data_IF_488912792786
#
_entry.id   IF_488912792786
#
_cell.length_a   1.000
_cell.length_b   1.000
_cell.length_c   1.000
_cell.angle_alpha   90.00
_cell.angle_beta   90.00
_cell.angle_gamma   90.00
#
_symmetry.space_group_name_H-M   'P 1'
#
loop_
_entity.id
_entity.type
_entity.pdbx_description
1 polymer ?
#
# COMPACT_ATOMS: atom_id res chain seq x y z
N UNK A 1 11.93 -1.81 -15.09
CA UNK A 1 12.23 -1.18 -13.56
C UNK A 1 11.97 0.08 -13.30
N UNK A 2 10.53 0.15 -13.12
CA UNK A 2 10.36 1.47 -12.69
C UNK A 2 10.04 1.18 -10.85
N UNK A 3 11.35 1.82 -10.59
CA UNK A 3 11.26 2.14 -9.18
C UNK A 3 10.33 3.72 -8.74
N UNK A 4 9.29 2.85 -8.21
CA UNK A 4 8.78 4.01 -7.33
C UNK A 4 9.06 5.16 -6.29
N UNK A 5 9.95 5.87 -7.26
CA UNK A 5 10.39 7.10 -6.50
C UNK A 5 9.55 7.96 -6.22
N UNK A 6 8.65 7.73 -5.12
CA UNK A 6 7.93 8.14 -4.31
C UNK A 6 8.48 8.48 -2.83
N UNK A 7 9.53 8.88 -2.66
CA UNK A 7 10.19 8.82 -1.62
C UNK A 7 9.55 10.34 -1.42
N UNK A 8 8.89 10.12 0.03
CA UNK A 8 8.61 11.90 0.57
C UNK A 8 10.28 12.67 0.88
N UNK A 9 10.02 13.54 0.24
CA UNK A 9 11.47 14.49 0.81
C UNK A 9 11.78 14.60 2.08
N UNK A 10 13.16 14.65 2.22
CA UNK A 10 13.68 14.54 3.67
C UNK A 10 13.31 15.72 4.49
N UNK A 11 12.55 15.07 5.82
CA UNK A 11 12.28 16.31 6.49
C UNK A 11 13.46 16.72 7.67
N UNK A 12 13.45 17.84 7.71
CA UNK A 12 15.02 18.42 8.25
C UNK A 12 14.24 19.41 9.45
N UNK A 13 14.99 19.06 10.79
CA UNK A 13 13.89 20.25 11.83
C UNK A 13 15.21 20.23 12.55
N UNK A 14 15.56 21.38 13.57
CA UNK A 14 16.20 21.73 14.63
C UNK A 14 15.55 20.98 15.32
N UNK A 15 16.37 20.31 16.43
CA UNK A 15 15.64 19.95 17.69
C UNK A 15 14.64 21.73 18.93
N UNK A 16 13.92 21.06 18.97
CA UNK A 16 13.35 21.97 20.18
C UNK A 16 13.45 21.42 22.10
N UNK A 17 13.48 22.06 22.81
CA UNK A 17 13.53 21.16 24.10
C UNK A 17 11.63 20.42 23.96
N UNK A 18 11.88 19.19 24.62
CA UNK A 18 10.29 19.27 24.65
C UNK A 18 9.03 19.52 25.62
N UNK A 19 9.88 20.50 27.19
CA UNK A 19 9.04 21.16 27.88
C UNK A 19 10.18 22.40 28.51
N UNK A 20 9.68 22.73 29.79
CA UNK A 20 10.77 24.27 30.21
C UNK A 20 12.04 23.23 30.89
N UNK A 21 11.56 22.48 31.61
CA UNK A 21 12.27 21.58 32.09
C UNK A 21 12.81 19.99 31.60
N UNK A 22 13.94 20.47 30.24
CA UNK A 22 13.76 19.19 29.28
C UNK A 22 15.26 18.20 29.55
N UNK A 23 15.39 18.35 31.30
CA UNK A 23 16.72 17.93 31.65
C UNK A 23 16.47 16.80 32.79
N UNK A 24 17.16 15.70 33.19
CA UNK A 24 16.93 15.22 34.58
C UNK A 24 18.47 14.10 35.12
N UNK A 25 18.56 13.70 36.25
CA UNK A 25 19.48 13.05 36.69
C UNK A 25 19.71 11.75 36.19
N UNK A 26 20.97 11.18 35.66
CA UNK A 26 20.50 9.76 35.15
C UNK A 26 20.73 8.85 35.85
N UNK A 27 20.63 7.75 35.97
CA UNK A 27 21.05 6.28 36.83
C UNK A 27 22.00 6.53 37.59
N UNK A 28 23.27 6.92 36.96
CA UNK A 28 24.59 7.03 37.68
C UNK A 28 24.74 8.35 38.57
N UNK A 29 24.02 9.18 38.38
CA UNK A 29 23.98 10.45 39.33
C UNK A 29 22.79 9.73 40.61
N UNK A 30 22.31 9.20 40.72
CA UNK A 30 21.52 8.74 41.51
C UNK A 30 22.41 7.82 42.38
N UNK A 31 22.61 7.06 41.89
CA UNK A 31 23.72 6.13 42.68
C UNK A 31 24.77 6.34 43.21
N UNK A 32 25.62 7.96 42.54
CA UNK A 32 26.47 8.44 43.37
C UNK A 32 25.96 9.12 44.65
N UNK A 33 24.81 9.29 44.69
CA UNK A 33 24.01 9.80 45.53
C UNK A 33 23.74 9.16 46.17
N UNK A 34 23.34 8.16 46.31
CA UNK A 34 22.98 6.84 47.20
C UNK A 34 24.48 6.43 47.73
N UNK A 35 25.13 6.18 46.78
CA UNK A 35 26.69 6.10 47.83
C UNK A 35 27.28 6.28 48.66
N UNK A 36 27.05 8.47 48.40
CA UNK A 36 26.95 9.22 49.73
C UNK A 36 26.29 8.85 51.39
N UNK A 37 25.18 8.04 51.19
CA UNK A 37 24.72 7.72 52.64
C UNK A 37 25.92 6.67 53.38
N UNK A 38 26.36 5.81 52.37
CA UNK A 38 28.04 5.03 52.96
C UNK A 38 28.23 6.16 54.34
N UNK A 39 28.45 7.27 53.98
CA UNK A 39 29.07 8.00 55.13
C UNK A 39 28.36 8.20 56.68
N UNK A 40 26.80 7.86 56.27
CA UNK A 40 26.41 7.48 57.72
C UNK A 40 26.72 6.66 58.67
N UNK A 41 27.65 5.50 57.92
CA UNK A 41 28.48 4.32 58.81
C UNK A 41 29.35 4.93 59.75
N UNK A 42 30.74 5.56 59.22
CA UNK A 42 31.45 5.84 60.30
C UNK A 42 30.92 7.91 61.02
N UNK A 43 29.96 8.23 60.62
CA UNK A 43 29.25 8.97 61.37
C UNK A 43 28.35 8.67 62.46
N UNK A 44 28.41 7.42 62.50
CA UNK A 44 27.61 6.76 63.91
C UNK A 44 28.64 6.42 64.69
N UNK A 45 29.58 6.55 65.11
CA UNK A 45 31.02 6.58 65.90
C UNK A 45 31.42 7.69 66.21
N UNK A 46 31.51 8.95 65.14
CA UNK A 46 32.21 10.07 64.88
C UNK A 46 31.45 10.94 64.44
N UNK A 47 30.71 11.85 65.47
CA UNK A 47 29.46 12.54 64.87
C UNK A 47 30.28 14.31 63.29
N UNK A 48 31.35 13.90 63.59
CA UNK A 48 31.80 14.91 62.27
C UNK A 48 31.78 14.12 61.01
N UNK A 49 31.44 13.45 60.64
CA UNK A 49 31.57 12.58 59.31
C UNK A 49 30.05 12.48 58.81
N UNK A 50 29.41 13.12 59.73
CA UNK A 50 27.56 13.40 59.51
C UNK A 50 27.81 14.37 58.17
N UNK A 51 28.92 15.28 57.67
CA UNK A 51 29.11 16.16 57.19
C UNK A 51 29.77 15.82 55.77
N UNK A 52 30.44 14.54 56.24
CA UNK A 52 30.47 14.14 54.80
C UNK A 52 29.92 13.31 53.89
N UNK A 53 28.81 13.41 53.96
CA UNK A 53 27.30 12.92 52.88
C UNK A 53 27.27 14.53 52.45
N UNK A 54 27.17 15.48 53.24
CA UNK A 54 26.84 16.78 52.60
C UNK A 54 27.74 17.50 51.51
N UNK A 55 29.16 17.18 52.07
CA UNK A 55 29.89 17.36 51.39
C UNK A 55 29.88 16.48 49.82
N UNK A 56 30.29 15.46 49.96
CA UNK A 56 29.83 14.54 49.17
C UNK A 56 28.53 14.71 47.99
N UNK A 57 27.10 14.85 48.33
CA UNK A 57 25.98 15.09 47.50
C UNK A 57 26.22 16.24 46.84
N UNK A 58 27.22 17.74 47.72
CA UNK A 58 27.41 18.86 46.69
C UNK A 58 27.98 18.80 45.81
N UNK A 59 29.35 17.75 46.00
CA UNK A 59 30.27 17.64 44.95
C UNK A 59 29.94 17.19 43.81
N UNK A 60 28.54 15.68 44.02
CA UNK A 60 28.11 15.21 43.23
C UNK A 60 27.16 16.00 42.38
N UNK A 61 26.66 16.96 43.16
CA UNK A 61 25.36 18.26 42.09
C UNK A 61 26.44 19.17 41.66
N UNK A 62 27.59 19.43 41.90
CA UNK A 62 28.14 20.40 41.70
C UNK A 62 28.46 19.52 39.98
N UNK A 63 29.17 18.47 40.08
CA UNK A 63 29.49 18.22 38.84
C UNK A 63 28.32 17.86 37.94
N UNK A 64 27.19 17.44 38.34
CA UNK A 64 26.14 17.05 37.72
C UNK A 64 25.61 18.39 36.99
N UNK A 65 25.59 19.55 37.48
CA UNK A 65 25.57 21.04 37.19
C UNK A 65 26.39 21.66 36.07
N UNK A 66 27.62 21.62 36.50
CA UNK A 66 28.91 21.25 35.23
C UNK A 66 28.79 20.72 33.99
N UNK A 67 28.52 19.48 33.95
CA UNK A 67 27.86 18.34 33.45
C UNK A 67 26.71 19.51 32.64
N UNK A 68 25.70 19.13 33.12
CA UNK A 68 24.49 19.97 32.34
C UNK A 68 24.89 21.48 31.46
N UNK A 69 25.43 22.26 32.07
CA UNK A 69 25.87 22.94 31.59
C UNK A 69 26.91 22.73 29.85
N UNK A 70 27.66 21.96 30.23
CA UNK A 70 28.72 21.27 29.04
C UNK A 70 27.82 20.60 28.30
N UNK A 71 26.49 20.18 28.37
CA UNK A 71 25.68 19.43 27.23
C UNK A 71 25.21 20.54 26.41
N UNK A 72 25.15 20.69 24.99
CA UNK A 72 24.99 21.68 24.01
C UNK A 72 23.26 22.32 23.93
N UNK A 73 22.70 23.02 23.49
CA UNK A 73 21.52 23.65 23.75
C UNK A 73 20.53 22.29 22.79
N UNK A 74 19.48 22.20 22.72
CA UNK A 74 18.97 21.71 22.02
C UNK A 74 18.61 22.26 20.34
N UNK A 75 18.60 23.38 20.28
CA UNK A 75 18.74 24.08 18.93
C UNK A 75 20.14 23.37 18.12
N UNK A 76 21.43 23.22 18.64
CA UNK A 76 22.36 22.96 18.19
C UNK A 76 22.47 21.06 17.58
N UNK A 77 21.12 20.38 17.80
CA UNK A 77 20.91 19.15 17.51
C UNK A 77 20.09 19.67 16.27
N UNK A 78 20.28 18.77 14.85
CA UNK A 78 19.42 18.82 14.00
C UNK A 78 19.42 17.67 13.62
N UNK A 79 17.85 17.19 13.06
CA UNK A 79 17.33 15.65 13.19
C UNK A 79 16.99 15.66 11.82
N UNK A 80 17.02 14.86 10.75
CA UNK A 80 16.58 14.36 9.62
C UNK A 80 16.15 13.18 9.87
N UNK A 81 14.85 12.68 8.72
CA UNK A 81 14.24 11.55 8.49
C UNK A 81 14.25 11.25 6.88
N UNK A 82 14.87 10.29 6.21
CA UNK A 82 14.40 10.05 4.95
C UNK A 82 13.71 8.70 4.86
N UNK A 83 13.17 8.60 3.84
CA UNK A 83 12.63 7.06 3.21
C UNK A 83 13.36 6.36 2.00
N UNK A 84 13.70 5.42 2.29
CA UNK A 84 14.70 4.75 1.38
C UNK A 84 13.91 3.96 0.55
N UNK A 85 12.52 3.21 0.82
CA UNK A 85 12.02 2.59 0.44
C UNK A 85 10.38 3.80 0.02
N UNK A 86 9.39 3.62 -0.72
CA UNK A 86 8.17 3.00 -0.47
C UNK A 86 7.24 2.42 0.43
N UNK A 87 6.64 3.15 1.11
CA UNK A 87 6.12 1.91 1.94
C UNK A 87 4.57 1.45 1.44
N UNK A 88 4.75 0.05 1.69
CA UNK A 88 3.87 -0.98 0.82
C UNK A 88 3.08 -2.14 2.53
N UNK A 89 2.22 -2.11 1.97
CA UNK A 89 1.42 -3.11 3.00
C UNK A 89 1.83 -3.99 2.95
N UNK A 90 2.44 -5.00 4.52
CA UNK A 90 3.35 -6.08 4.41
C UNK A 90 4.24 -6.20 4.35
N UNK A 91 5.06 -5.02 3.63
CA UNK A 91 6.40 -5.66 3.48
C UNK A 91 7.21 -4.54 4.18
N UNK A 92 8.47 -5.15 4.09
CA UNK A 92 9.73 -4.50 5.37
C UNK A 92 9.95 -3.18 4.46
N UNK A 93 9.66 -2.31 4.93
CA UNK A 93 10.09 -0.96 4.46
C UNK A 93 10.82 -0.11 5.60
N UNK A 94 12.27 0.70 4.93
CA UNK A 94 13.12 1.36 5.71
C UNK A 94 13.26 2.57 5.57
N UNK A 95 13.62 3.07 7.03
CA UNK A 95 13.65 4.88 7.24
C UNK A 95 15.29 4.68 7.77
N UNK A 96 15.92 5.72 7.40
CA UNK A 96 17.04 6.43 7.87
C UNK A 96 17.09 7.41 8.67
N UNK A 97 17.17 7.55 10.12
CA UNK A 97 17.03 8.54 10.69
C UNK A 97 18.68 9.08 10.58
N UNK A 98 18.71 10.46 10.74
CA UNK A 98 20.48 11.42 10.35
C UNK A 98 20.19 11.87 11.82
N UNK A 99 20.96 12.46 12.95
CA UNK A 99 21.26 13.43 13.92
C UNK A 99 22.74 14.46 13.75
N UNK A 100 22.23 15.38 13.38
CA UNK A 100 23.82 16.23 13.15
C UNK A 100 24.02 16.99 14.07
N UNK A 101 24.73 17.01 15.07
CA UNK A 101 25.38 17.69 16.37
C UNK A 101 25.96 19.25 16.30
N UNK A 102 26.14 20.28 16.44
CA UNK A 102 26.81 21.29 16.21
C UNK A 102 27.52 21.79 17.31
N UNK A 103 27.57 20.94 18.86
CA UNK A 103 27.96 21.43 20.30
C UNK A 103 29.88 20.58 19.50
N UNK A 104 30.96 20.71 20.56
CA UNK A 104 32.18 20.77 20.54
C UNK A 104 32.55 19.20 21.05
N UNK A 105 31.43 18.94 22.01
CA UNK A 105 31.69 17.61 22.28
C UNK A 105 30.80 16.48 22.18
N UNK A 106 31.60 14.91 21.90
CA UNK A 106 30.94 13.67 21.56
C UNK A 106 29.92 13.14 22.40
N UNK A 107 28.36 12.79 21.88
CA UNK A 107 27.74 12.83 22.60
C UNK A 107 26.93 11.17 22.59
N UNK A 108 26.47 10.65 23.86
CA UNK A 108 25.35 9.13 23.61
C UNK A 108 24.35 10.14 23.36
N UNK A 109 23.69 9.51 22.50
CA UNK A 109 22.35 9.95 22.24
C UNK A 109 20.98 8.70 22.06
N UNK A 110 20.09 8.55 22.03
CA UNK A 110 19.15 7.89 21.99
C UNK A 110 17.67 8.58 21.10
N UNK A 111 17.63 8.06 20.52
CA UNK A 111 16.46 8.30 19.50
C UNK A 111 15.73 7.71 19.20
N UNK A 112 14.14 7.75 19.26
CA UNK A 112 12.90 7.18 19.29
C UNK A 112 12.10 8.07 18.30
N UNK A 113 11.33 7.44 17.06
CA UNK A 113 11.04 8.09 15.84
C UNK A 113 8.97 7.95 16.49
N UNK A 114 8.36 8.53 16.07
CA UNK A 114 6.97 8.76 16.60
C UNK A 114 5.79 8.08 15.10
N UNK A 115 6.38 7.18 15.43
CA UNK A 115 5.47 6.45 14.00
C UNK A 115 3.99 5.85 14.22
N UNK A 116 3.17 6.28 13.38
CA UNK A 116 1.55 6.20 13.81
C UNK A 116 1.44 4.34 13.83
N UNK A 117 0.19 4.34 15.10
CA UNK A 117 0.20 3.31 14.61
C UNK A 117 -0.03 2.12 14.01
N UNK A 118 -0.19 2.30 12.89
CA UNK A 118 -0.46 1.59 11.33
C UNK A 118 0.87 0.65 10.92
N UNK A 119 1.63 1.14 12.09
CA UNK A 119 3.29 0.09 11.79
C UNK A 119 3.45 -0.95 12.49
N UNK A 120 3.16 -2.14 12.57
CA UNK A 120 3.53 -3.07 13.64
C UNK A 120 4.59 -2.90 14.67
N UNK A 121 5.49 -1.97 14.31
CA UNK A 121 6.80 -1.73 15.78
C UNK A 121 6.03 -0.88 16.38
N UNK A 122 6.56 -0.96 18.24
CA UNK A 122 6.39 0.01 18.88
C UNK A 122 7.78 0.77 19.19
N UNK A 123 7.59 1.99 19.30
CA UNK A 123 8.34 2.83 19.41
C UNK A 123 9.91 2.11 20.09
N UNK A 124 10.85 2.18 19.61
CA UNK A 124 12.19 1.89 20.43
C UNK A 124 12.78 2.75 20.80
N UNK A 125 13.57 3.29 21.88
CA UNK A 125 14.84 3.88 21.60
C UNK A 125 15.79 3.39 21.21
N UNK A 126 16.49 4.14 20.08
CA UNK A 126 17.58 3.34 19.23
C UNK A 126 19.00 4.23 20.34
N UNK A 127 20.09 3.22 19.95
CA UNK A 127 21.43 4.33 20.31
C UNK A 127 21.83 4.63 19.37
N UNK A 128 22.81 5.79 19.62
CA UNK A 128 23.35 6.84 18.63
C UNK A 128 24.47 7.24 19.14
N UNK A 129 25.83 7.33 18.87
CA UNK A 129 27.46 8.06 18.95
C UNK A 129 27.02 9.81 18.03
N UNK A 130 26.69 10.85 18.66
CA UNK A 130 26.99 11.78 17.89
C UNK A 130 28.28 12.70 17.98
N UNK A 131 29.25 12.57 16.85
CA UNK A 131 30.25 13.62 17.04
C UNK A 131 29.89 14.70 16.34
N UNK A 132 31.21 15.57 16.72
CA UNK A 132 31.14 17.13 16.52
C UNK A 132 30.76 17.37 14.67
N UNK A 133 29.55 17.73 14.10
CA UNK A 133 29.53 18.25 13.09
C UNK A 133 29.52 17.11 11.69
N UNK A 134 29.51 15.86 12.48
CA UNK A 134 29.11 14.98 11.94
C UNK A 134 28.28 14.09 11.79
N UNK A 135 27.42 13.75 10.71
CA UNK A 135 26.00 13.33 10.88
C UNK A 135 26.09 11.89 11.29
N UNK A 136 25.43 11.54 12.04
CA UNK A 136 25.15 10.14 12.74
C UNK A 136 24.22 9.75 12.41
N UNK A 137 24.21 8.59 11.14
CA UNK A 137 22.51 7.84 10.75
C UNK A 137 22.71 6.41 11.34
N UNK A 138 21.65 6.15 11.51
CA UNK A 138 20.86 5.15 11.79
C UNK A 138 19.61 4.21 10.95
N UNK A 139 19.50 3.14 10.42
CA UNK A 139 18.38 2.45 9.84
C UNK A 139 17.93 1.50 10.66
N UNK A 140 16.49 1.70 10.66
CA UNK A 140 15.81 0.73 10.95
C UNK A 140 14.64 -0.17 10.11
N UNK A 141 14.08 -0.94 10.20
CA UNK A 141 13.22 -1.22 9.32
C UNK A 141 12.09 -1.39 9.96
N UNK A 142 10.37 -1.14 9.33
CA UNK A 142 9.18 -1.61 9.83
C UNK A 142 8.54 -1.98 8.89
N UNK A 143 7.19 -2.60 9.18
CA UNK A 143 6.49 -3.29 8.27
C UNK A 143 4.66 -2.16 8.65
N UNK A 144 4.35 -2.04 7.37
CA UNK A 144 2.77 -1.39 7.88
C UNK A 144 2.08 -2.29 7.37
N UNK A 145 1.30 -2.07 8.28
CA UNK A 145 -0.35 -3.18 9.03
C UNK A 145 -1.72 -2.49 7.90
N UNK A 146 -1.31 -1.38 7.85
CA UNK A 146 -2.59 -0.66 7.13
C UNK A 146 -2.39 0.24 6.32
N UNK A 147 -3.09 0.45 5.17
CA UNK A 147 -2.87 1.28 4.05
C UNK A 147 -3.15 2.75 4.10
N UNK A 148 -2.62 3.81 3.49
CA UNK A 148 -3.27 5.29 3.22
C UNK A 148 -2.38 6.27 3.44
N UNK A 149 -3.02 7.27 3.89
CA UNK A 149 -1.81 8.34 4.33
C UNK A 149 -2.29 8.15 5.94
N UNK A 150 -0.57 8.35 6.46
CA UNK A 150 -0.85 8.25 7.62
C UNK A 150 0.01 9.15 8.18
N UNK A 151 -0.05 10.33 9.33
CA UNK A 151 0.97 10.93 9.76
C UNK A 151 1.90 10.55 10.52
N UNK A 152 3.44 10.74 10.52
CA UNK A 152 4.62 10.27 10.80
C UNK A 152 5.10 11.95 12.18
N UNK A 153 5.41 11.44 12.91
CA UNK A 153 5.28 12.20 13.83
C UNK A 153 6.71 12.90 14.41
N UNK A 154 7.22 13.54 15.29
CA UNK A 154 8.23 14.34 15.78
C UNK A 154 9.60 12.68 16.72
N UNK A 155 10.10 12.91 15.81
CA UNK A 155 11.84 12.33 16.19
C UNK A 155 12.40 12.95 17.84
N UNK A 156 12.20 11.74 18.84
CA UNK A 156 12.67 12.29 20.07
C UNK A 156 14.16 11.81 20.33
N UNK A 157 14.80 12.55 20.86
CA UNK A 157 16.21 12.67 21.22
C UNK A 157 16.48 13.07 22.03
N UNK A 158 17.08 12.08 23.17
CA UNK A 158 17.58 12.37 24.69
C UNK A 158 19.38 12.11 24.34
N UNK A 159 19.92 13.08 24.70
CA UNK A 159 21.80 13.01 24.63
C UNK A 159 22.06 13.23 26.35
N UNK A 160 23.08 12.41 25.98
CA UNK A 160 24.25 12.64 27.49
C UNK A 160 25.36 13.16 26.96
N UNK A 161 26.47 13.64 28.11
CA UNK A 161 27.90 14.12 27.32
C UNK A 161 28.50 12.44 28.14
N UNK A 162 29.62 12.30 27.96
CA UNK A 162 30.35 11.17 28.71
C UNK A 162 30.66 10.48 29.84
N UNK A 163 30.70 12.01 30.81
CA UNK A 163 30.44 11.80 32.00
C UNK A 163 29.21 11.22 32.24
N UNK A 164 27.59 11.16 32.08
CA UNK A 164 26.70 10.78 31.60
C UNK A 164 26.28 10.89 33.07
N UNK A 165 26.53 12.21 33.86
CA UNK A 165 25.69 12.47 34.93
C UNK A 165 24.03 12.89 34.52
N UNK A 166 24.09 14.28 33.75
CA UNK A 166 22.50 14.51 33.47
C UNK A 166 22.15 13.86 32.06
N UNK A 167 21.31 13.58 31.23
CA UNK A 167 20.53 14.20 30.21
C UNK A 167 19.57 14.76 29.66
N UNK A 168 19.71 15.32 28.94
CA UNK A 168 18.40 16.19 27.93
C UNK A 168 17.85 15.64 27.31
N UNK A 169 16.51 16.08 26.87
CA UNK A 169 15.42 15.38 26.25
C UNK A 169 15.30 16.93 24.85
N UNK A 170 15.43 16.38 23.73
CA UNK A 170 14.70 17.45 22.60
C UNK A 170 13.78 16.26 21.62
N UNK A 171 12.69 17.19 20.86
CA UNK A 171 11.94 16.84 19.94
C UNK A 171 12.25 17.85 18.30
N UNK A 172 12.97 16.87 17.49
CA UNK A 172 12.63 17.45 16.17
C UNK A 172 11.41 17.20 15.57
N UNK A 173 10.68 18.34 15.40
CA UNK A 173 9.07 18.78 14.10
C UNK A 173 9.71 17.96 12.94
N UNK A 174 9.65 16.77 12.97
CA UNK A 174 9.48 15.92 11.38
C UNK A 174 8.28 15.42 11.11
N UNK A 175 7.24 15.99 11.40
CA UNK A 175 6.18 15.84 11.16
C UNK A 175 5.71 15.91 9.54
N UNK A 176 5.01 14.97 8.82
CA UNK A 176 5.12 14.56 7.15
C UNK A 176 4.23 13.51 7.12
N UNK A 177 3.06 13.23 6.27
CA UNK A 177 2.63 12.59 6.06
C UNK A 177 2.93 10.90 4.98
N UNK A 178 2.83 10.12 5.33
CA UNK A 178 3.41 8.90 4.73
C UNK A 178 2.47 8.03 3.94
N UNK A 179 2.15 7.89 2.72
CA UNK A 179 1.29 7.08 1.89
C UNK A 179 2.04 5.89 2.16
N UNK A 180 1.33 4.87 2.66
CA UNK A 180 1.24 2.99 2.60
C UNK A 180 0.36 2.86 1.02
N UNK A 181 1.10 2.42 0.37
CA UNK A 181 0.41 1.64 -0.50
C UNK A 181 0.19 -0.12 -0.67
N UNK A 182 -0.79 -0.23 -1.81
CA UNK A 182 -1.46 -1.76 -1.38
C UNK A 182 0.37 -2.60 -1.88
N UNK A 183 -0.22 -3.75 -1.02
CA UNK A 183 0.83 -4.90 -1.22
C UNK A 183 1.29 -5.28 -2.38
N UNK A 184 2.28 -5.10 -2.65
CA UNK A 184 3.68 -5.94 -4.11
C UNK A 184 3.28 -6.85 -3.71
N UNK A 185 3.47 -7.89 -4.30
CA UNK A 185 3.70 -9.60 -4.37
C UNK A 185 5.31 -9.36 -4.32
N UNK A 186 5.17 -10.49 -3.37
CA UNK A 186 7.11 -10.85 -3.52
C UNK A 186 7.76 -10.98 -4.27
N UNK A 187 9.17 -10.77 -5.07
CA UNK A 187 9.79 -10.61 -6.19
C UNK A 187 9.53 -11.51 -6.84
N UNK A 188 9.49 -12.59 -6.27
CA UNK A 188 9.67 -14.10 -6.38
C UNK A 188 8.04 -14.43 -7.18
N UNK A 189 7.34 -14.00 -6.62
CA UNK A 189 5.70 -13.99 -7.41
C UNK A 189 5.80 -13.41 -8.97
N UNK A 190 6.52 -11.86 -8.64
CA UNK A 190 6.49 -11.24 -9.95
C UNK A 190 7.25 -11.42 -10.98
N UNK A 191 8.67 -12.24 -10.64
CA UNK A 191 9.06 -12.95 -11.18
C UNK A 191 8.89 -14.01 -11.84
N UNK A 192 8.27 -15.01 -11.23
CA UNK A 192 7.11 -15.85 -11.99
C UNK A 192 6.26 -15.35 -13.21
N UNK A 193 5.56 -14.20 -12.51
CA UNK A 193 4.49 -13.76 -13.66
C UNK A 193 4.98 -13.01 -14.65
N UNK A 194 6.08 -12.25 -14.85
CA UNK A 194 7.19 -11.91 -15.75
C UNK A 194 7.89 -13.08 -16.58
N UNK A 195 8.29 -14.01 -16.31
CA UNK A 195 8.39 -15.18 -17.18
C UNK A 195 7.41 -15.46 -17.96
N UNK A 196 6.10 -15.89 -17.62
CA UNK A 196 5.14 -16.31 -17.83
C UNK A 196 4.26 -15.42 -18.78
N UNK A 197 4.55 -13.55 -18.62
CA UNK A 197 4.43 -12.35 -19.65
C UNK A 197 5.24 -12.20 -20.23
N UNK A 198 6.67 -12.82 -20.38
CA UNK A 198 7.30 -12.56 -21.58
C UNK A 198 7.31 -13.47 -22.71
N UNK A 199 6.96 -14.95 -21.90
CA UNK A 199 6.34 -15.87 -22.81
C UNK A 199 4.84 -15.86 -23.77
N UNK A 200 4.12 -15.15 -23.46
CA UNK A 200 2.89 -14.41 -23.95
C UNK A 200 3.29 -13.15 -24.50
N UNK A 201 3.97 -12.68 -24.60
CA UNK A 201 4.09 -11.57 -25.18
C UNK A 201 5.54 -11.82 -26.38
N UNK A 202 5.92 -12.94 -26.72
CA UNK A 202 6.71 -13.93 -27.47
C UNK A 202 5.39 -14.40 -28.69
N UNK A 203 4.39 -15.15 -27.71
CA UNK A 203 3.28 -15.81 -28.46
C UNK A 203 2.51 -14.70 -29.18
N UNK A 204 2.07 -13.52 -28.30
CA UNK A 204 1.08 -12.64 -28.67
C UNK A 204 2.07 -11.62 -30.02
N UNK A 205 3.47 -11.69 -30.63
CA UNK A 205 4.43 -11.11 -31.07
C UNK A 205 3.98 -11.98 -32.33
N UNK A 206 4.12 -13.29 -32.40
CA UNK A 206 4.41 -14.15 -33.20
C UNK A 206 2.39 -14.52 -33.78
N UNK A 207 1.83 -14.43 -33.02
CA UNK A 207 0.06 -13.81 -33.40
C UNK A 207 -0.08 -12.66 -33.89
N UNK A 208 0.86 -11.79 -34.42
CA UNK A 208 -0.10 -11.12 -35.86
C UNK A 208 -0.49 -10.95 -36.88
N UNK A 209 -1.42 -11.95 -36.68
CA UNK A 209 -2.09 -12.02 -37.70
C UNK A 209 -3.47 -10.73 -38.26
N UNK A 210 -3.07 -11.14 -39.45
CA UNK A 210 -4.20 -10.09 -40.09
C UNK A 210 -5.51 -9.95 -39.58
N UNK A 211 -5.95 -9.11 -38.94
CA UNK A 211 -7.52 -8.61 -38.08
C UNK A 211 -8.09 -7.37 -39.14
N UNK A 212 -9.13 -7.57 -39.28
CA UNK A 212 -9.89 -6.49 -39.66
C UNK A 212 -10.22 -5.17 -38.88
N UNK A 213 -9.23 -4.36 -38.42
CA UNK A 213 -8.69 -3.36 -38.08
C UNK A 213 -8.82 -1.66 -38.83
N UNK A 214 -8.72 -0.99 -38.38
CA UNK A 214 -8.79 0.59 -39.20
C UNK A 214 -7.79 1.37 -38.79
N UNK A 215 -6.98 1.13 -37.97
CA UNK A 215 -5.54 1.47 -38.59
C UNK A 215 -4.19 1.04 -39.00
N UNK A 216 -4.20 1.86 -40.25
CA UNK A 216 -3.51 1.77 -40.95
C UNK A 216 -1.90 1.68 -40.84
N UNK A 217 -1.42 0.46 -40.89
CA UNK A 217 -0.18 -0.30 -40.49
C UNK A 217 1.01 -0.44 -41.71
N UNK A 218 0.78 -0.44 -42.81
CA UNK A 218 1.66 -0.66 -43.73
C UNK A 218 1.17 -0.79 -44.92
N UNK A 219 1.54 -0.51 -46.69
CA UNK A 219 0.76 -0.72 -47.92
C UNK A 219 1.70 -1.55 -48.05
N UNK A 220 1.33 -3.11 -49.02
CA UNK A 220 1.33 -4.23 -49.11
C UNK A 220 0.48 -4.61 -50.82
N UNK A 221 1.62 -5.48 -51.24
CA UNK A 221 0.94 -5.46 -52.76
C UNK A 221 -0.60 -6.42 -52.50
N UNK A 222 -1.21 -6.65 -53.39
CA UNK A 222 -2.54 -7.23 -53.33
C UNK A 222 -2.45 -8.25 -54.23
N UNK A 223 -3.29 -9.21 -52.88
CA UNK A 223 -3.04 -10.58 -52.80
C UNK A 223 -4.95 -11.30 -53.55
N UNK A 224 -4.91 -11.98 -54.22
CA UNK A 224 -6.11 -12.39 -54.56
C UNK A 224 -6.68 -12.74 -53.46
N UNK A 225 -8.04 -12.76 -53.10
CA UNK A 225 -8.76 -12.57 -51.82
C UNK A 225 -8.98 -11.40 -50.88
N UNK A 226 -7.85 -10.25 -51.43
CA UNK A 226 -8.07 -8.78 -50.33
C UNK A 226 -9.69 -8.27 -50.91
N UNK A 227 -10.07 -7.46 -49.87
CA UNK A 227 -11.03 -6.41 -50.02
C UNK A 227 -10.80 -5.09 -50.72
N UNK A 228 -11.66 -5.32 -52.51
CA UNK A 228 -11.16 -3.69 -52.80
C UNK A 228 -11.49 -2.83 -52.51
N UNK A 229 -12.11 -2.37 -51.32
CA UNK A 229 -12.34 -1.12 -50.44
C UNK A 229 -10.76 -0.51 -49.92
N UNK A 230 -10.21 -1.69 -49.31
CA UNK A 230 -8.85 -1.65 -48.67
C UNK A 230 -7.99 -1.24 -49.77
N UNK A 231 -8.28 -1.20 -51.03
CA UNK A 231 -7.19 -0.92 -52.11
C UNK A 231 -6.53 0.67 -51.99
N UNK A 232 -5.38 0.94 -52.23
CA UNK A 232 -4.69 2.24 -52.25
C UNK A 232 -4.32 3.10 -52.86
N UNK A 233 -5.95 3.13 -54.03
CA UNK A 233 -5.58 3.82 -55.53
C UNK A 233 -4.70 4.54 -55.97
N UNK A 234 -4.12 5.56 -54.97
CA UNK A 234 -3.15 6.24 -54.60
C UNK A 234 -1.81 5.84 -54.73
N UNK A 235 -1.48 4.91 -54.25
CA UNK A 235 -0.36 4.08 -53.93
C UNK A 235 -0.23 3.06 -55.25
N UNK A 236 -1.34 2.52 -55.79
CA UNK A 236 -1.44 1.83 -56.75
C UNK A 236 -0.81 2.21 -58.40
N UNK A 237 -1.72 3.57 -58.76
CA UNK A 237 -1.20 4.41 -59.45
C UNK A 237 0.43 4.95 -59.56
N UNK A 238 0.70 5.18 -58.60
CA UNK A 238 1.93 5.25 -58.54
C UNK A 238 2.93 4.34 -58.68
N UNK A 239 2.57 3.11 -58.85
CA UNK A 239 3.44 1.73 -58.42
C UNK A 239 3.79 1.03 -59.87
N UNK A 240 2.21 1.32 -60.42
CA UNK A 240 1.76 0.55 -61.41
C UNK A 240 1.20 -1.24 -61.13
N UNK A 241 1.01 -1.04 -59.47
CA UNK A 241 0.70 -2.20 -59.57
C UNK A 241 -0.70 -1.67 -58.54
N UNK A 242 -1.72 -3.01 -58.19
CA UNK A 242 -2.45 -3.21 -56.97
C UNK A 242 -1.80 -3.06 -55.63
N UNK A 243 -2.11 -2.01 -54.74
CA UNK A 243 -1.67 -2.24 -53.71
C UNK A 243 -2.62 -1.65 -52.64
N UNK A 244 -2.66 -2.81 -51.64
CA UNK A 244 -3.72 -2.80 -50.74
C UNK A 244 -3.26 -2.23 -49.22
N UNK A 245 -3.96 -1.57 -48.68
CA UNK A 245 -3.84 -1.00 -46.87
C UNK A 245 -3.81 -2.61 -46.36
N UNK A 246 -2.68 -2.26 -45.42
CA UNK A 246 -2.88 -3.66 -44.50
C UNK A 246 -3.43 -2.69 -43.26
N UNK A 247 -4.34 -2.96 -42.56
CA UNK A 247 -4.35 -2.36 -41.31
C UNK A 247 -3.90 -3.12 -40.64
N UNK A 248 -3.72 -2.69 -39.12
CA UNK A 248 -3.54 -3.20 -37.60
C UNK A 248 -5.20 -3.54 -36.82
N UNK A 249 -5.18 -4.00 -36.57
CA UNK A 249 -6.06 -4.32 -35.42
C UNK A 249 -6.02 -3.67 -34.11
N UNK A 250 -6.79 -2.57 -33.79
CA UNK A 250 -6.65 -1.60 -32.74
C UNK A 250 -6.51 -2.68 -31.00
N UNK A 251 -5.41 -3.53 -30.86
CA UNK A 251 -5.51 -4.07 -29.70
C UNK A 251 -5.72 -3.39 -28.30
N UNK A 252 -5.88 -2.17 -28.14
CA UNK A 252 -5.78 -1.56 -27.12
C UNK A 252 -7.36 -1.38 -26.51
N UNK A 253 -7.66 -2.07 -25.65
CA UNK A 253 -9.13 -2.37 -25.07
C UNK A 253 -8.79 -1.51 -23.86
N UNK A 254 -9.99 -0.94 -23.59
CA UNK A 254 -10.70 -0.43 -21.89
C UNK A 254 -10.68 -1.37 -21.22
N UNK A 255 -10.13 -1.30 -19.50
CA UNK A 255 -10.42 -2.00 -18.69
C UNK A 255 -10.58 -0.97 -17.74
N UNK A 256 -11.47 -1.36 -16.99
CA UNK A 256 -12.39 -0.67 -15.91
C UNK A 256 -12.05 -1.89 -14.69
N UNK A 257 -11.22 -0.83 -13.68
CA UNK A 257 -11.44 -1.60 -12.15
C UNK A 257 -12.52 -1.32 -11.33
N UNK A 258 -13.12 -1.77 -11.36
CA UNK A 258 -14.69 -1.31 -10.53
C UNK A 258 -14.06 -1.99 -9.29
N UNK A 259 -13.96 -1.24 -8.23
CA UNK A 259 -13.63 -1.87 -6.75
C UNK A 259 -14.82 -1.30 -5.60
N UNK A 260 -15.51 -2.28 -4.98
CA UNK A 260 -15.98 -2.34 -3.96
C UNK A 260 -15.65 -1.60 -2.91
N UNK A 261 -15.77 -0.89 -1.91
CA UNK A 261 -15.16 -0.29 -0.30
C UNK A 261 -16.31 -0.52 0.61
N UNK A 262 -17.35 -1.17 0.07
CA UNK A 262 -18.23 -1.33 1.14
C UNK A 262 -18.00 -1.99 2.43
N UNK A 263 -18.78 -2.32 3.14
CA UNK A 263 -18.93 -2.90 4.93
C UNK A 263 -18.33 -4.68 5.00
N UNK A 264 -18.96 -4.95 3.95
CA UNK A 264 -18.18 -6.39 3.17
C UNK A 264 -16.67 -6.62 3.60
N UNK A 265 -16.25 -5.98 2.56
CA UNK A 265 -14.86 -5.66 2.38
C UNK A 265 -13.89 -5.21 3.28
N UNK A 266 -14.17 -4.89 4.48
CA UNK A 266 -13.74 -4.49 5.56
C UNK A 266 -13.28 -5.98 6.27
N UNK A 267 -14.10 -6.53 6.21
CA UNK A 267 -13.95 -8.26 7.07
C UNK A 267 -12.00 -8.76 7.20
N UNK A 268 -11.76 -9.00 7.55
CA UNK A 268 -10.53 -9.19 7.91
C UNK A 268 -10.14 -11.14 7.55
N UNK A 269 -8.72 -11.65 6.27
CA UNK A 269 -8.63 -12.38 6.18
C UNK A 269 -7.11 -12.57 6.44
N UNK A 270 -7.13 -13.42 7.35
CA UNK A 270 -5.36 -13.44 7.86
C UNK A 270 -5.53 -11.81 8.49
N UNK A 271 -3.87 -11.12 8.46
CA UNK A 271 -3.56 -10.01 8.85
C UNK A 271 -4.17 -8.68 8.08
N UNK A 272 -4.69 -9.26 6.94
CA UNK A 272 -5.37 -7.77 6.11
C UNK A 272 -6.73 -8.18 5.70
N UNK A 273 -7.40 -6.81 5.24
CA UNK A 273 -8.83 -7.00 4.29
C UNK A 273 -9.27 -7.46 3.43
N UNK A 274 -9.97 -7.96 3.34
CA UNK A 274 -10.22 -8.28 1.66
C UNK A 274 -10.43 -7.39 0.98
N UNK A 275 -10.57 -5.74 1.52
CA UNK A 275 -10.02 -4.56 0.51
C UNK A 275 -8.72 -4.50 0.15
N UNK A 276 -8.36 -4.97 1.35
CA UNK A 276 -6.55 -4.62 0.56
C UNK A 276 -5.99 -6.11 -0.01
N UNK A 277 -6.58 -6.85 -0.48
CA UNK A 277 -6.26 -7.83 -1.27
C UNK A 277 -6.83 -7.31 -2.66
N UNK A 278 -8.58 -6.80 -2.78
CA UNK A 278 -8.89 -6.29 -3.80
C UNK A 278 -7.73 -5.17 -4.59
N UNK A 279 -7.89 -4.85 -3.86
CA UNK A 279 -6.47 -3.30 -4.26
C UNK A 279 -5.33 -3.95 -4.93
N UNK A 280 -4.79 -4.98 -3.86
CA UNK A 280 -3.41 -5.31 -4.63
C UNK A 280 -3.65 -6.17 -5.56
N UNK A 281 -4.38 -6.66 -6.05
CA UNK A 281 -5.44 -7.58 -7.13
C UNK A 281 -5.55 -6.34 -8.17
N UNK A 282 -5.92 -5.16 -8.09
CA UNK A 282 -6.18 -4.38 -8.65
C UNK A 282 -5.03 -3.71 -9.38
N UNK A 283 -4.28 -3.18 -8.56
CA UNK A 283 -2.57 -2.79 -8.81
C UNK A 283 -2.08 -4.06 -9.92
N UNK A 284 -2.05 -5.39 -9.47
CA UNK A 284 -1.45 -6.29 -10.33
C UNK A 284 -2.02 -6.68 -11.89
N UNK A 285 -3.23 -6.18 -11.98
CA UNK A 285 -3.94 -6.37 -13.43
C UNK A 285 -3.72 -4.81 -13.95
N UNK A 286 -3.81 -3.80 -13.56
CA UNK A 286 -3.06 -2.81 -13.96
C UNK A 286 -2.10 -2.50 -14.25
N UNK A 287 -1.00 -2.93 -13.85
CA UNK A 287 0.40 -3.68 -14.11
C UNK A 287 0.52 -4.35 -15.85
N UNK A 288 -0.83 -5.26 -15.77
CA UNK A 288 -0.81 -6.82 -16.57
C UNK A 288 -1.06 -5.80 -17.95
N UNK A 289 -1.89 -5.29 -17.67
CA UNK A 289 -2.89 -4.80 -18.77
C UNK A 289 -2.18 -3.29 -19.42
N UNK A 290 -1.78 -2.16 -18.64
CA UNK A 290 -1.09 -1.26 -19.51
C UNK A 290 0.37 -2.01 -20.15
N UNK A 291 0.67 -3.07 -19.66
CA UNK A 291 2.37 -3.53 -20.44
C UNK A 291 1.55 -4.32 -21.37
N UNK A 292 0.44 -5.15 -21.55
CA UNK A 292 -0.30 -5.44 -22.98
C UNK A 292 -0.65 -4.71 -23.89
N UNK A 293 -0.54 -3.11 -23.49
CA UNK A 293 -0.81 -2.20 -24.43
C UNK A 293 -2.11 -1.68 -24.11
N UNK A 294 -3.08 -2.51 -23.13
CA UNK A 294 -4.68 -1.78 -23.00
C UNK A 294 -4.60 -0.22 -21.95
N UNK A 295 -5.85 0.63 -22.16
CA UNK A 295 -6.02 1.10 -21.01
C UNK A 295 -6.84 0.91 -20.14
N UNK A 296 -6.38 1.50 -18.91
CA UNK A 296 -6.61 1.37 -17.40
C UNK A 296 -7.52 2.23 -17.00
N UNK A 297 -8.44 2.15 -16.67
CA UNK A 297 -9.34 2.86 -15.24
C UNK A 297 -9.93 3.05 -14.29
N UNK A 298 -9.86 3.03 -13.23
CA UNK A 298 -9.85 2.83 -12.05
C UNK A 298 -11.75 3.38 -11.73
N UNK A 299 -12.58 2.71 -11.16
CA UNK A 299 -13.49 3.26 -9.82
C UNK A 299 -13.71 2.83 -8.75
N UNK A 300 -13.00 3.42 -7.69
CA UNK A 300 -13.75 3.12 -6.66
C UNK A 300 -14.54 3.23 -5.77
N UNK A 301 -15.55 2.89 -5.17
CA UNK A 301 -16.89 2.98 -4.73
C UNK A 301 -17.32 2.68 -3.38
N UNK A 302 -18.01 3.45 -2.60
CA UNK A 302 -18.51 2.93 -1.50
C UNK A 302 -20.29 3.27 -1.29
N UNK A 303 -20.43 3.91 -0.08
CA UNK A 303 -21.69 5.16 -0.76
C UNK A 303 -21.93 6.03 -1.94
N UNK A 304 -20.43 6.65 -1.74
CA UNK A 304 -20.14 7.26 -3.02
C UNK A 304 -18.97 6.75 -3.42
N UNK A 305 -18.82 7.69 -4.82
CA UNK A 305 -17.58 7.19 -5.62
C UNK A 305 -15.87 8.26 -4.64
N UNK A 306 -14.79 7.16 -4.19
CA UNK A 306 -13.98 7.39 -3.78
C UNK A 306 -12.73 7.51 -4.62
N UNK A 307 -12.36 7.39 -5.64
CA UNK A 307 -11.91 6.99 -6.67
C UNK A 307 -12.15 6.97 -7.77
N UNK A 308 -11.87 8.01 -8.94
CA UNK A 308 -12.05 8.24 -10.28
C UNK A 308 -11.12 8.35 -11.15
N UNK A 309 -10.58 7.25 -11.88
CA UNK A 309 -9.54 7.20 -12.97
C UNK A 309 -9.92 7.18 -14.28
N UNK A 310 -10.66 8.12 -15.18
CA UNK A 310 -10.15 7.43 -16.57
C UNK A 310 -9.35 6.83 -17.45
N UNK A 311 -9.88 5.43 -18.28
CA UNK A 311 -8.70 5.07 -18.97
C UNK A 311 -8.10 5.97 -19.55
N UNK A 312 -6.67 5.50 -19.75
CA UNK A 312 -5.85 6.06 -20.28
C UNK A 312 -4.15 4.94 -20.72
N UNK A 313 -3.53 5.29 -21.44
CA UNK A 313 -1.82 4.55 -20.95
C UNK A 313 -1.09 4.81 -20.43
N UNK A 314 0.19 3.93 -20.29
CA UNK A 314 1.11 4.56 -20.27
C UNK A 314 1.97 4.81 -18.54
N UNK A 315 2.93 4.87 -17.98
CA UNK A 315 3.55 4.52 -16.57
C UNK A 315 3.20 5.95 -15.90
N UNK A 316 2.66 7.04 -16.37
CA UNK A 316 1.93 7.94 -15.71
C UNK A 316 0.46 7.49 -15.17
N UNK A 317 -0.32 6.81 -16.33
CA UNK A 317 -1.23 6.05 -15.70
C UNK A 317 -1.25 5.06 -14.61
N UNK A 318 -0.37 4.09 -14.67
CA UNK A 318 0.36 3.23 -13.14
C UNK A 318 0.37 4.39 -12.17
N UNK A 319 0.65 5.26 -12.20
CA UNK A 319 1.45 6.05 -11.16
C UNK A 319 -0.04 6.57 -10.11
N UNK A 320 -1.10 6.98 -11.23
CA UNK A 320 -2.44 8.03 -10.57
C UNK A 320 -3.40 6.67 -10.20
N UNK A 321 -3.17 5.61 -11.04
CA UNK A 321 -3.96 4.55 -10.49
C UNK A 321 -3.23 3.76 -9.02
N UNK A 322 -1.72 3.72 -9.08
CA UNK A 322 -1.57 3.23 -7.53
C UNK A 322 -1.67 4.23 -6.40
N UNK A 323 -1.69 5.51 -6.89
CA UNK A 323 -1.71 6.06 -5.55
C UNK A 323 -3.16 6.92 -5.21
N UNK A 324 -4.43 6.78 -6.32
CA UNK A 324 -5.93 6.10 -5.68
C UNK A 324 -5.84 4.81 -5.00
N UNK A 325 -5.59 4.01 -5.39
CA UNK A 325 -5.74 2.61 -4.65
C UNK A 325 -4.92 2.62 -3.15
N UNK A 326 -4.08 3.57 -2.87
CA UNK A 326 -3.68 4.02 -1.79
C UNK A 326 -4.41 4.53 -0.70
N UNK A 327 -5.36 5.37 -1.26
CA UNK A 327 -6.60 6.16 -0.41
C UNK A 327 -8.29 5.60 -0.64
N UNK A 328 -8.48 4.42 -1.20
CA UNK A 328 -9.38 3.69 -0.99
C UNK A 328 -9.51 3.04 0.28
N UNK A 329 -10.57 3.78 1.13
CA UNK A 329 -10.97 3.47 2.09
C UNK A 329 -12.30 2.31 2.40
N UNK A 330 -12.42 1.65 3.55
CA UNK A 330 -13.32 0.41 3.59
C UNK A 330 -14.33 1.62 4.29
N UNK A 331 -15.89 1.34 4.16
CA UNK A 331 -16.91 1.69 4.71
C UNK A 331 -17.59 1.21 5.57
N UNK A 332 -18.06 1.01 6.57
CA UNK A 332 -19.48 0.85 7.65
C UNK A 332 -20.03 0.59 6.77
N UNK A 333 -20.59 1.06 5.79
CA UNK A 333 -21.86 1.25 4.65
C UNK A 333 -22.06 0.27 3.98
N UNK A 334 -23.03 0.00 3.45
CA UNK A 334 -23.22 -0.82 2.03
C UNK A 334 -23.19 -0.09 0.90
N UNK A 335 -22.14 -0.57 -0.31
CA UNK A 335 -21.91 0.37 -1.36
C UNK A 335 -23.09 0.46 -1.92
N UNK A 336 -22.69 1.44 -2.83
CA UNK A 336 -23.86 2.22 -3.60
C UNK A 336 -23.60 1.31 -5.44
N UNK A 337 -24.10 0.24 -5.61
CA UNK A 337 -23.39 -0.96 -6.58
C UNK A 337 -24.37 -0.24 -7.89
N UNK A 338 -25.15 0.30 -7.49
CA UNK A 338 -26.46 1.09 -9.11
C UNK A 338 -26.00 2.16 -9.50
N UNK A 339 -25.17 2.83 -8.13
CA UNK A 339 -24.77 4.66 -8.73
C UNK A 339 -23.21 4.31 -9.55
N UNK A 340 -22.48 3.42 -9.17
CA UNK A 340 -20.84 3.27 -9.56
C UNK A 340 -21.17 2.48 -10.76
N UNK A 341 -22.57 1.24 -11.37
CA UNK A 341 -22.86 1.20 -12.69
C UNK A 341 -23.36 2.05 -13.39
N UNK A 342 -24.26 3.01 -13.09
CA UNK A 342 -24.56 3.94 -13.92
C UNK A 342 -22.97 4.81 -14.27
N UNK A 343 -22.55 5.65 -13.34
CA UNK A 343 -21.36 6.64 -13.63
C UNK A 343 -20.68 5.66 -14.59
N UNK A 344 -20.20 4.24 -14.39
CA UNK A 344 -19.19 3.48 -15.24
C UNK A 344 -19.97 3.58 -16.81
N UNK A 345 -21.57 3.62 -16.93
CA UNK A 345 -21.74 3.22 -17.95
C UNK A 345 -22.10 4.68 -18.68
N UNK A 346 -21.84 5.69 -18.05
CA UNK A 346 -21.76 6.98 -18.46
C UNK A 346 -20.58 7.59 -19.31
N UNK A 347 -19.27 6.99 -18.33
CA UNK A 347 -17.87 7.74 -18.67
C UNK A 347 -17.25 6.36 -19.84
N UNK A 348 -17.72 5.50 -19.82
CA UNK A 348 -17.61 4.51 -21.42
C UNK A 348 -18.33 4.13 -21.55
N UNK A 349 -18.80 4.68 -22.97
CA UNK A 349 -19.87 4.54 -24.15
C UNK A 349 -18.96 3.57 -25.00
N UNK A 350 -18.21 2.95 -25.08
CA UNK A 350 -17.10 2.04 -25.81
C UNK A 350 -17.25 0.95 -25.17
N UNK A 351 -17.51 -0.64 -25.94
CA UNK A 351 -17.21 -1.67 -25.55
C UNK A 351 -16.36 -2.15 -24.23
N UNK A 352 -15.86 -2.50 -23.38
CA UNK A 352 -14.72 -2.65 -22.55
C UNK A 352 -14.72 -3.89 -21.61
N UNK A 353 -13.47 -4.71 -20.90
CA UNK A 353 -13.49 -5.52 -19.79
C UNK A 353 -14.20 -4.45 -18.69
N UNK A 354 -14.86 -5.01 -17.68
CA UNK A 354 -14.75 -4.21 -16.67
C UNK A 354 -14.67 -5.56 -15.31
N UNK A 355 -13.51 -5.32 -15.03
CA UNK A 355 -13.36 -6.16 -13.70
C UNK A 355 -13.97 -5.63 -12.89
N UNK A 356 -15.06 -6.10 -11.68
CA UNK A 356 -15.62 -6.13 -10.28
C UNK A 356 -14.85 -6.97 -9.56
N UNK A 357 -14.69 -6.32 -8.79
CA UNK A 357 -14.45 -6.88 -7.07
C UNK A 357 -15.33 -6.49 -6.37
N UNK A 358 -16.09 -7.50 -5.72
CA UNK A 358 -16.71 -7.29 -4.70
C UNK A 358 -16.75 -8.78 -3.27
N UNK A 359 -17.70 -8.02 -2.71
CA UNK A 359 -18.29 -9.34 -1.47
C UNK A 359 -19.78 -9.53 -1.79
N UNK A 360 -20.33 -10.69 -2.80
CA UNK A 360 -22.12 -10.38 -2.47
C UNK A 360 -22.47 -11.14 -1.30
N UNK A 361 -21.86 -11.44 -0.27
CA UNK A 361 -22.72 -12.24 0.55
C UNK A 361 -23.84 -11.66 1.55
N UNK A 362 -23.45 -10.34 1.24
CA UNK A 362 -25.03 -10.21 2.05
C UNK A 362 -25.92 -8.92 1.04
N UNK A 363 -25.45 -9.02 0.04
CA UNK A 363 -26.56 -8.19 -1.35
C UNK A 363 -26.73 -9.28 -1.87
N UNK A 364 -26.82 -10.62 -2.15
CA UNK A 364 -26.98 -11.68 -2.60
C UNK A 364 -28.61 -11.82 -2.68
N UNK A 365 -29.27 -11.15 -1.57
CA UNK A 365 -30.45 -10.96 -1.54
C UNK A 365 -31.15 -9.71 -2.40
N UNK A 366 -30.61 -8.88 -2.51
CA UNK A 366 -30.78 -7.32 -3.16
C UNK A 366 -30.26 -7.65 -4.85
N UNK A 367 -31.70 -7.14 -5.65
CA UNK A 367 -31.66 -7.27 -6.66
C UNK A 367 -30.35 -6.41 -7.72
N UNK A 368 -29.65 -5.13 -6.37
CA UNK A 368 -29.42 -4.28 -7.17
C UNK A 368 -27.69 -4.31 -7.74
N UNK A 369 -26.90 -5.33 -6.85
CA UNK A 369 -25.90 -5.89 -7.58
C UNK A 369 -26.19 -7.20 -9.48
N UNK A 370 -27.69 -7.29 -9.38
CA UNK A 370 -28.08 -8.33 -10.35
C UNK A 370 -28.35 -7.32 -11.17
N UNK A 371 -28.79 -6.47 -10.88
CA UNK A 371 -29.46 -5.53 -12.00
C UNK A 371 -28.44 -4.28 -12.46
N UNK A 372 -27.40 -3.98 -11.35
CA UNK A 372 -26.59 -3.58 -12.18
C UNK A 372 -25.19 -4.00 -12.83
N UNK A 373 -25.28 -5.62 -12.58
CA UNK A 373 -24.30 -6.27 -13.78
C UNK A 373 -25.27 -6.60 -14.96
N UNK A 374 -26.42 -6.75 -14.46
CA UNK A 374 -27.06 -6.60 -16.47
C UNK A 374 -27.11 -5.21 -16.82
N UNK A 375 -26.97 -4.04 -16.66
CA UNK A 375 -26.81 -2.71 -17.41
C UNK A 375 -25.29 -2.80 -17.30
N UNK A 376 -24.84 -3.23 -17.13
CA UNK A 376 -23.26 -3.08 -17.66
C UNK A 376 -22.78 -4.55 -18.91
N UNK A 377 -23.40 -5.35 -18.85
CA UNK A 377 -23.12 -6.59 -19.25
C UNK A 377 -23.89 -6.45 -20.76
N UNK A 378 -24.89 -5.66 -21.28
CA UNK A 378 -25.57 -4.39 -22.57
C UNK A 378 -24.19 -4.61 -22.93
N UNK A 379 -23.55 -3.84 -22.60
CA UNK A 379 -22.17 -3.15 -24.02
C UNK A 379 -21.35 -3.77 -23.38
N UNK A 380 -20.56 -4.08 -22.25
CA UNK A 380 -19.60 -4.14 -21.53
C UNK A 380 -19.32 -5.92 -21.15
N UNK A 381 -17.86 -6.79 -21.26
CA UNK A 381 -17.67 -7.61 -20.70
C UNK A 381 -17.47 -7.46 -19.43
N UNK A 382 -18.18 -8.26 -18.46
CA UNK A 382 -18.13 -7.84 -17.13
C UNK A 382 -17.25 -9.41 -16.40
N UNK A 383 -16.15 -9.40 -16.09
CA UNK A 383 -15.66 -10.34 -15.09
C UNK A 383 -15.69 -10.00 -13.32
N UNK A 384 -17.01 -10.73 -13.37
CA UNK A 384 -17.83 -10.57 -11.88
C UNK A 384 -16.18 -11.38 -11.13
N UNK A 385 -15.81 -10.86 -10.14
CA UNK A 385 -14.75 -11.71 -9.06
C UNK A 385 -15.88 -11.54 -7.52
N UNK A 386 -16.09 -12.81 -7.48
CA UNK A 386 -16.93 -12.61 -6.24
C UNK A 386 -15.66 -13.42 -4.60
N UNK A 387 -15.36 -12.72 -3.74
CA UNK A 387 -14.58 -12.50 -2.69
C UNK A 387 -15.00 -13.53 -1.75
N UNK A 388 -14.46 -15.09 -1.83
CA UNK A 388 -15.10 -15.39 -0.71
C UNK A 388 -14.11 -15.88 0.60
N UNK A 389 -14.90 -16.54 1.64
CA UNK A 389 -13.96 -16.52 2.78
C UNK A 389 -14.23 -18.22 3.32
N UNK A 390 -13.68 -18.45 3.38
CA UNK A 390 -13.18 -19.76 4.01
C UNK A 390 -14.03 -20.39 5.37
N UNK A 391 -13.80 -19.14 6.41
CA UNK A 391 -14.50 -19.61 7.58
C UNK A 391 -16.35 -19.76 7.01
N UNK A 392 -17.00 -19.47 6.54
CA UNK A 392 -18.20 -19.98 5.73
C UNK A 392 -18.43 -20.53 5.38
N UNK A 393 -17.55 -21.45 4.89
CA UNK A 393 -18.19 -22.13 3.93
C UNK A 393 -17.22 -23.54 5.11
N UNK A 394 -16.83 -23.33 6.27
CA UNK A 394 -16.45 -24.01 7.45
C UNK A 394 -17.17 -24.21 8.47
N UNK A 395 -18.25 -22.80 8.87
CA UNK A 395 -19.24 -23.08 9.32
C UNK A 395 -20.87 -23.70 8.91
N UNK A 396 -20.94 -23.89 7.53
CA UNK A 396 -21.93 -24.18 6.87
C UNK A 396 -21.79 -25.47 6.60
N UNK A 397 -20.28 -26.17 6.80
CA UNK A 397 -20.46 -27.67 6.51
C UNK A 397 -20.04 -27.99 7.62
N UNK A 398 -19.76 -27.43 8.93
CA UNK A 398 -19.49 -28.24 10.37
C UNK A 398 -21.00 -29.22 11.05
N UNK A 399 -20.78 -30.03 11.58
CA UNK A 399 -21.60 -30.54 12.52
C UNK A 399 -22.10 -29.52 13.64
N UNK A 400 -22.96 -28.99 13.94
CA UNK A 400 -23.18 -28.41 15.53
C UNK A 400 -23.13 -29.23 16.63
N UNK A 401 -22.70 -28.60 17.79
CA UNK A 401 -22.88 -29.67 18.95
C UNK A 401 -23.09 -28.48 20.02
N UNK A 402 -23.75 -27.44 19.57
CA UNK A 402 -24.65 -26.84 20.22
C UNK A 402 -25.69 -25.89 19.50
N UNK A 403 -26.86 -25.27 20.29
CA UNK A 403 -27.68 -24.63 19.48
C UNK A 403 -27.37 -23.22 19.00
N UNK A 404 -25.88 -22.36 19.54
CA UNK A 404 -25.44 -20.94 18.87
C UNK A 404 -24.84 -22.24 17.51
N UNK A 405 -24.12 -22.95 17.34
CA UNK A 405 -23.46 -23.52 16.20
C UNK A 405 -24.90 -23.81 15.20
N UNK A 406 -25.42 -24.52 15.70
CA UNK A 406 -26.79 -24.84 14.70
C UNK A 406 -27.28 -23.65 13.94
N UNK A 407 -27.68 -22.93 14.79
CA UNK A 407 -28.35 -21.37 13.85
C UNK A 407 -27.11 -20.65 13.01
N UNK A 408 -25.65 -20.32 13.83
CA UNK A 408 -24.89 -20.33 13.00
C UNK A 408 -24.64 -20.69 11.80
N UNK A 409 -24.56 -22.28 12.10
CA UNK A 409 -24.31 -23.36 10.76
C UNK A 409 -25.83 -22.97 9.42
N UNK A 410 -26.53 -22.91 10.07
CA UNK A 410 -27.89 -22.55 8.77
C UNK A 410 -27.84 -21.20 8.13
N UNK A 411 -27.63 -20.03 9.09
CA UNK A 411 -27.36 -18.82 8.57
C UNK A 411 -26.32 -18.77 7.61
N UNK A 412 -24.55 -19.61 7.74
CA UNK A 412 -24.05 -19.70 7.13
C UNK A 412 -24.21 -20.26 5.33
N UNK A 413 -24.83 -21.52 5.78
CA UNK A 413 -25.35 -22.58 4.44
C UNK A 413 -26.68 -21.19 3.96
N UNK A 414 -27.59 -20.30 4.42
CA UNK A 414 -28.12 -19.46 3.96
C UNK A 414 -27.59 -18.85 2.79
N UNK A 415 -26.52 -17.92 3.31
CA UNK A 415 -25.67 -16.80 2.78
C UNK A 415 -24.86 -17.46 1.69
N UNK A 416 -24.48 -18.73 2.06
CA UNK A 416 -23.45 -19.75 0.58
C UNK A 416 -24.76 -20.10 -0.46
N UNK A 417 -25.87 -20.63 0.08
CA UNK A 417 -26.78 -20.79 -0.98
C UNK A 417 -27.34 -19.40 -1.82
N UNK A 418 -27.55 -18.36 -1.51
CA UNK A 418 -27.66 -17.05 -1.81
C UNK A 418 -26.98 -16.39 -3.05
N UNK A 419 -25.42 -16.47 -2.50
CA UNK A 419 -24.54 -16.38 -3.34
C UNK A 419 -24.23 -17.10 -4.66
N UNK A 420 -24.24 -18.55 -4.85
CA UNK A 420 -24.84 -19.32 -5.54
C UNK A 420 -25.68 -19.07 -6.58
N UNK A 421 -26.78 -19.01 -5.98
CA UNK A 421 -27.97 -18.59 -6.92
C UNK A 421 -27.56 -16.99 -7.31
N UNK A 422 -27.20 -16.30 -7.16
CA UNK A 422 -26.28 -14.99 -7.60
C UNK A 422 -25.58 -15.27 -8.60
N UNK A 423 -24.63 -15.83 -8.39
CA UNK A 423 -23.11 -16.32 -9.11
C UNK A 423 -24.16 -17.19 -10.90
N UNK A 424 -24.78 -17.99 -10.26
CA UNK A 424 -25.91 -18.32 -11.61
C UNK A 424 -26.02 -18.13 -12.02
N UNK A 425 -27.41 -16.72 -11.99
CA UNK A 425 -27.65 -15.86 -12.59
C UNK A 425 -26.82 -14.96 -13.53
N UNK A 426 -25.76 -14.44 -13.00
CA UNK A 426 -25.06 -13.37 -13.53
C UNK A 426 -24.50 -14.68 -14.41
N UNK A 427 -24.08 -15.68 -14.90
CA UNK A 427 -23.55 -16.18 -16.05
C UNK A 427 -24.44 -16.85 -16.95
N UNK A 428 -25.72 -17.06 -16.20
CA UNK A 428 -26.97 -16.82 -17.38
C UNK A 428 -27.19 -15.83 -18.20
N UNK A 429 -26.72 -14.67 -17.89
CA UNK A 429 -27.10 -13.37 -18.32
C UNK A 429 -25.33 -12.88 -18.84
N UNK A 430 -24.58 -14.23 -18.81
CA UNK A 430 -23.31 -13.57 -20.03
C UNK A 430 -22.10 -12.94 -19.37
N UNK A 431 -22.20 -13.01 -17.80
CA UNK A 431 -21.32 -12.45 -17.17
C UNK A 431 -20.05 -13.73 -17.00
N UNK A 432 -19.17 -13.28 -17.10
CA UNK A 432 -17.61 -14.04 -16.52
C UNK A 432 -17.68 -13.92 -14.45
N UNK A 433 -18.08 -15.23 -14.48
CA UNK A 433 -17.75 -15.07 -12.29
C UNK A 433 -16.69 -15.94 -12.33
N UNK A 434 -16.01 -15.48 -11.15
CA UNK A 434 -14.90 -16.00 -10.64
C UNK A 434 -15.36 -15.97 -9.26
N UNK A 435 -15.20 -17.11 -8.39
CA UNK A 435 -14.78 -17.11 -7.25
C UNK A 435 -14.10 -17.42 -6.51
N UNK A 436 -13.29 -16.83 -5.85
CA UNK A 436 -12.42 -16.97 -5.38
C UNK A 436 -11.48 -16.42 -3.76
N UNK A 437 -10.92 -17.35 -3.44
CA UNK A 437 -10.30 -17.27 -2.02
C UNK A 437 -9.54 -15.78 -1.84
N UNK A 438 -9.31 -14.66 -1.00
CA UNK A 438 -8.47 -13.49 -1.30
C UNK A 438 -7.23 -13.81 -1.70
N UNK A 439 -6.32 -14.73 -0.97
CA UNK A 439 -4.74 -14.82 -0.80
C UNK A 439 -4.76 -15.35 -2.17
N UNK A 440 -5.98 -16.02 -3.11
CA UNK A 440 -5.49 -16.44 -4.58
C UNK A 440 -5.82 -15.58 -5.58
N UNK A 441 -6.78 -15.00 -5.25
CA UNK A 441 -7.40 -13.54 -6.22
C UNK A 441 -6.71 -13.14 -7.25
N UNK A 442 -5.65 -12.54 -7.08
CA UNK A 442 -4.54 -12.02 -7.82
C UNK A 442 -4.37 -12.91 -8.94
N UNK A 443 -3.57 -14.37 -8.97
CA UNK A 443 -3.63 -14.95 -9.59
C UNK A 443 -4.48 -15.47 -10.63
N UNK A 444 -5.48 -15.85 -9.95
CA UNK A 444 -6.99 -16.48 -10.66
C UNK A 444 -7.34 -15.35 -12.04
N UNK A 445 -7.64 -14.16 -11.68
CA UNK A 445 -7.85 -12.77 -11.93
C UNK A 445 -6.98 -12.46 -13.17
N UNK A 446 -6.17 -12.57 -13.10
CA UNK A 446 -4.96 -12.65 -14.13
C UNK A 446 -5.19 -13.46 -14.96
N UNK A 447 -4.81 -14.65 -14.73
CA UNK A 447 -5.08 -15.84 -15.71
C UNK A 447 -6.29 -15.55 -16.37
N UNK A 448 -7.38 -14.78 -15.69
CA UNK A 448 -8.63 -15.08 -16.68
C UNK A 448 -8.17 -13.68 -17.33
N UNK A 449 -7.92 -12.79 -17.22
CA UNK A 449 -7.58 -11.60 -17.89
C UNK A 449 -6.81 -12.06 -19.07
N UNK A 450 -5.89 -13.10 -19.35
CA UNK A 450 -4.87 -13.47 -20.14
C UNK A 450 -5.78 -14.48 -21.31
N UNK A 451 -6.47 -15.16 -20.46
CA UNK A 451 -7.99 -16.14 -21.19
C UNK A 451 -8.77 -15.46 -21.69
N UNK A 452 -9.38 -14.35 -21.38
CA UNK A 452 -10.27 -13.47 -22.09
C UNK A 452 -9.65 -12.64 -23.14
N UNK A 453 -8.05 -12.68 -23.49
CA UNK A 453 -7.19 -11.50 -24.41
C UNK A 453 -7.25 -12.82 -25.56
N UNK A 454 -6.74 -13.74 -24.83
CA UNK A 454 -6.26 -15.10 -25.97
C UNK A 454 -7.64 -15.33 -26.88
N UNK A 455 -8.56 -15.47 -26.21
CA UNK A 455 -10.04 -16.11 -26.82
C UNK A 455 -10.73 -14.90 -27.43
N UNK A 456 -9.79 -13.68 -27.40
CA UNK A 456 -10.70 -12.16 -28.50
C UNK A 456 -11.73 -12.10 -27.82
N UNK A 457 -12.48 -12.23 -26.79
CA UNK A 457 -13.38 -11.90 -26.40
C UNK A 457 -14.26 -10.59 -26.45
N UNK A 458 -13.63 -9.76 -26.31
CA UNK A 458 -13.18 -8.23 -25.93
C UNK A 458 -13.17 -7.28 -27.57
#
# INVERSE_FOLDING_TARGET
MISPTIVAEPARSPAAPVSRFSFGFTKRTLLLLLLGTLWFVPAFFVRGFAWGVVVWDATVLLFALIDAWLLPAPRLIEASRSWISAAALGSASEVELAVLQRGRRLLFCRVMDDLPAAFLQAPQWLPLTCYPDIPATLRYSFTPHQRGDHPAGKLYVRYRSPLGLVERWSAADLTQTVRIYPATRTAQEQNLFLARNQQLELQLRKQRQRGLGRDFETLRDYLDGDDLRDVCWKASARRGALITKQYQTERSQAVWLLIDAGRLLQARVGGYTKLDYATATALAMSQLALASGDRVGLLAYGRETQQLIVPRRGGGQLRQILDALALVRGEAAEADHLRATVTLNRLQPRRSLVLWLTDPAETSMQPEVAEGAAQLMRRHLVLFVAIEQRDLRQIAGMRPENQQQMFAGAAAQEMVHWRELLLARLRQRGALTLETYPEEMTSFVLNKYLEIKEKALL
#
